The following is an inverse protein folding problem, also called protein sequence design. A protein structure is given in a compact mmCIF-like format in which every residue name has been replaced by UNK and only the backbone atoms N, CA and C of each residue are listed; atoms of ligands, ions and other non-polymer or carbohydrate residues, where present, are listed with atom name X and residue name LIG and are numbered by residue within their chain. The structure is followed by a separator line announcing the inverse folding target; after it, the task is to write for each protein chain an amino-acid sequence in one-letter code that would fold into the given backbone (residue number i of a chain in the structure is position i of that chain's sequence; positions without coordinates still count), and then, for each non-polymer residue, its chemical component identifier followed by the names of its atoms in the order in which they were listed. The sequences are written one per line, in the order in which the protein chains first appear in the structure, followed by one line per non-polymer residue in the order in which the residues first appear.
data_IF_553362398123
#
_entry.id   IF_553362398123
#
_cell.length_a   1.000
_cell.length_b   1.000
_cell.length_c   1.000
_cell.angle_alpha   90.00
_cell.angle_beta   90.00
_cell.angle_gamma   90.00
#
_symmetry.space_group_name_H-M   'P 1'
#
loop_
_entity.id
_entity.type
_entity.pdbx_description
1 polymer ?
#
# COMPACT_ATOMS: atom_id res chain seq x y z
N UNK A 1 -6.50 -13.11 13.52
CA UNK A 1 -5.02 -12.71 13.83
C UNK A 1 -4.51 -11.37 13.46
N UNK A 2 -4.05 -10.37 14.34
CA UNK A 2 -3.27 -9.46 13.63
C UNK A 2 -1.97 -9.54 13.45
N UNK A 3 -1.71 -8.86 12.16
CA UNK A 3 -0.13 -9.46 11.97
C UNK A 3 1.15 -9.20 12.80
N UNK A 4 1.91 -9.44 13.04
CA UNK A 4 3.13 -8.86 14.04
C UNK A 4 3.71 -7.58 13.30
N UNK A 5 3.74 -6.70 14.92
CA UNK A 5 4.65 -5.63 14.75
C UNK A 5 5.45 -5.47 14.17
N UNK A 6 6.10 -4.81 13.21
CA UNK A 6 7.63 -4.25 12.60
C UNK A 6 7.83 -2.81 13.38
N UNK A 7 8.49 -3.48 13.88
CA UNK A 7 9.34 -1.96 14.69
C UNK A 7 10.12 -0.99 13.66
N UNK A 8 10.51 0.51 13.88
CA UNK A 8 10.88 1.39 13.50
C UNK A 8 12.22 0.67 12.86
N UNK A 9 12.56 0.99 11.76
CA UNK A 9 14.18 0.74 10.91
C UNK A 9 14.60 1.88 9.77
N UNK A 10 15.49 1.55 9.64
CA UNK A 10 16.40 2.98 8.73
C UNK A 10 16.66 1.87 7.59
N UNK A 11 16.22 2.95 6.70
CA UNK A 11 16.03 2.11 5.19
C UNK A 11 17.62 2.75 4.67
N UNK A 12 18.43 1.93 4.44
CA UNK A 12 19.81 2.35 3.87
C UNK A 12 19.56 2.31 2.56
N UNK A 13 19.50 3.72 2.12
CA UNK A 13 19.77 3.52 0.72
C UNK A 13 21.31 3.39 -0.02
N UNK A 14 21.06 2.53 -1.20
CA UNK A 14 22.56 1.77 -1.47
C UNK A 14 21.91 2.33 -3.25
N UNK A 15 23.26 2.77 -3.60
CA UNK A 15 23.12 2.80 -4.83
C UNK A 15 23.18 1.81 -5.73
N UNK A 16 22.04 1.72 -6.50
CA UNK A 16 21.67 0.62 -7.47
C UNK A 16 21.79 0.72 -8.63
N UNK A 17 23.36 -0.07 -9.38
CA UNK A 17 23.31 0.15 -10.97
C UNK A 17 22.10 -0.46 -11.35
N UNK A 18 21.32 0.63 -12.64
CA UNK A 18 20.51 0.13 -13.41
C UNK A 18 21.02 -0.40 -14.13
N UNK A 19 20.57 -1.69 -14.70
CA UNK A 19 20.96 -2.48 -15.95
C UNK A 19 21.18 -2.43 -17.45
N UNK A 20 19.50 -1.62 -17.37
CA UNK A 20 19.27 -0.52 -18.60
C UNK A 20 19.17 0.83 -18.45
N UNK A 21 19.28 1.48 -19.34
CA UNK A 21 18.93 3.09 -19.45
C UNK A 21 17.64 3.31 -19.78
N UNK A 22 16.48 2.42 -19.81
CA UNK A 22 15.39 2.77 -20.03
C UNK A 22 14.46 4.30 -19.85
N UNK A 23 14.09 5.15 -20.31
CA UNK A 23 13.42 6.23 -19.86
C UNK A 23 12.00 6.11 -19.55
N UNK A 24 11.31 6.52 -18.20
CA UNK A 24 10.07 6.09 -18.34
C UNK A 24 9.42 6.68 -19.59
N UNK A 25 8.46 6.15 -19.98
CA UNK A 25 7.78 6.90 -21.31
C UNK A 25 6.13 7.18 -20.27
N UNK A 26 5.55 8.09 -19.79
CA UNK A 26 4.38 8.40 -19.49
C UNK A 26 3.20 7.84 -20.29
N UNK A 27 3.57 7.57 -21.92
CA UNK A 27 2.29 7.12 -22.60
C UNK A 27 2.52 5.84 -22.39
N UNK A 28 2.89 4.98 -21.33
CA UNK A 28 3.38 3.51 -21.37
C UNK A 28 3.56 3.20 -19.85
N UNK A 29 3.27 3.96 -19.01
CA UNK A 29 3.60 3.78 -17.79
C UNK A 29 1.95 3.55 -17.42
N UNK A 30 1.83 3.16 -16.16
CA UNK A 30 1.00 3.25 -15.04
C UNK A 30 1.56 2.86 -14.16
N UNK A 31 0.98 3.64 -12.37
CA UNK A 31 1.63 3.69 -11.24
C UNK A 31 0.01 2.57 -10.92
N UNK A 32 0.88 1.61 -9.83
CA UNK A 32 -0.09 0.53 -9.31
C UNK A 32 0.95 0.52 -7.31
N UNK A 33 -0.61 1.04 -7.07
CA UNK A 33 -0.61 1.39 -5.88
C UNK A 33 -1.06 0.12 -5.27
N UNK A 34 0.05 -0.97 -4.61
CA UNK A 34 -0.56 -2.03 -4.20
C UNK A 34 -0.52 -2.02 -2.53
N UNK A 35 -1.76 -3.11 -2.26
CA UNK A 35 -2.23 -3.36 -1.14
C UNK A 35 -2.27 -2.29 -0.02
N UNK A 36 -1.91 -0.96 -0.12
CA UNK A 36 -2.26 -0.16 0.59
C UNK A 36 -3.46 0.26 1.82
N UNK A 37 -3.28 -0.79 2.36
CA UNK A 37 -4.89 -0.45 3.50
C UNK A 37 -4.61 -0.31 4.57
N UNK A 38 -5.14 -0.24 5.51
CA UNK A 38 -5.36 -0.55 6.99
C UNK A 38 -4.66 -1.32 7.53
N UNK A 39 -5.42 -2.62 7.09
CA UNK A 39 -4.59 -4.25 7.70
C UNK A 39 -3.19 -4.39 7.63
N UNK A 40 -2.42 -3.85 6.37
CA UNK A 40 -1.18 -4.17 6.52
C UNK A 40 -0.01 -2.96 7.04
N UNK A 41 -0.91 -1.48 6.99
CA UNK A 41 -0.16 0.01 6.95
C UNK A 41 -0.04 0.02 8.74
N UNK A 42 -1.43 -0.71 9.51
CA UNK A 42 -0.66 -1.09 11.18
C UNK A 42 -0.21 -1.60 11.84
N UNK A 43 0.25 -2.88 10.56
CA UNK A 43 1.39 -3.74 11.28
C UNK A 43 2.61 -2.99 11.75
N UNK A 44 3.24 -1.61 10.66
CA UNK A 44 4.31 -0.67 11.44
C UNK A 44 4.39 -0.10 12.71
N UNK A 45 4.66 -0.42 13.58
CA UNK A 45 4.87 0.93 14.62
C UNK A 45 4.79 1.88 14.03
N UNK A 46 4.68 3.09 14.82
CA UNK A 46 4.64 4.85 14.41
C UNK A 46 3.99 4.91 13.03
N UNK A 47 2.76 4.06 12.86
CA UNK A 47 2.00 4.08 11.41
C UNK A 47 1.27 5.65 11.85
N UNK A 48 1.18 6.69 10.62
CA UNK A 48 -0.19 7.67 10.91
C UNK A 48 -1.52 6.50 10.52
N UNK A 49 -2.12 6.15 11.47
CA UNK A 49 -3.99 5.56 11.40
C UNK A 49 -4.99 7.26 11.68
N UNK A 50 -4.56 8.23 11.97
CA UNK A 50 -5.67 8.76 11.98
C UNK A 50 -5.51 8.99 14.13
N UNK A 51 -4.68 7.95 14.75
CA UNK A 51 -5.26 7.71 16.09
C UNK A 51 -3.80 7.65 16.58
N UNK A 52 -3.39 7.89 17.60
CA UNK A 52 -2.14 7.54 18.82
C UNK A 52 -1.02 7.98 17.93
N UNK A 53 0.03 7.23 18.34
CA UNK A 53 1.09 6.98 18.39
C UNK A 53 2.24 7.56 16.75
N UNK A 54 2.02 8.69 16.39
CA UNK A 54 2.37 8.67 15.25
C UNK A 54 3.97 9.18 15.30
N UNK A 55 4.40 8.77 14.30
CA UNK A 55 5.99 8.92 14.51
C UNK A 55 5.93 9.59 12.98
N UNK A 56 6.17 10.90 12.72
CA UNK A 56 6.54 11.47 11.06
C UNK A 56 7.69 10.82 10.32
N UNK A 57 8.63 10.24 10.65
CA UNK A 57 9.87 10.20 10.42
C UNK A 57 10.03 8.14 10.62
N UNK A 58 8.74 7.41 11.26
CA UNK A 58 8.82 6.38 10.67
C UNK A 58 8.67 6.07 8.99
N UNK A 59 9.58 5.10 8.24
CA UNK A 59 9.49 4.62 7.31
C UNK A 59 8.00 4.40 6.64
N UNK A 60 7.33 3.87 6.93
CA UNK A 60 6.05 3.72 6.45
C UNK A 60 5.53 5.43 6.37
N UNK A 61 5.47 6.54 7.06
CA UNK A 61 5.23 7.50 6.89
C UNK A 61 5.55 8.46 5.67
N UNK A 62 6.85 8.28 5.97
CA UNK A 62 7.88 8.85 4.46
C UNK A 62 7.14 7.76 3.21
N UNK A 63 7.03 6.72 3.60
CA UNK A 63 6.83 5.57 2.04
C UNK A 63 5.20 6.30 1.83
N UNK A 64 4.14 6.66 2.75
CA UNK A 64 2.96 7.27 2.42
C UNK A 64 2.98 8.43 1.70
N UNK A 65 3.60 9.36 2.61
CA UNK A 65 4.07 10.71 2.24
C UNK A 65 4.30 10.75 0.73
N UNK A 66 5.51 10.07 0.40
CA UNK A 66 6.13 9.72 -1.17
C UNK A 66 5.18 9.08 -1.82
N UNK A 67 4.14 8.28 -1.47
CA UNK A 67 3.42 7.48 -2.27
C UNK A 67 2.36 8.62 -2.89
N UNK A 68 1.91 9.46 -1.71
CA UNK A 68 0.77 10.54 -2.25
C UNK A 68 1.53 11.63 -3.35
N UNK A 69 2.74 11.87 -3.40
CA UNK A 69 3.70 12.70 -4.45
C UNK A 69 3.59 12.12 -5.66
N UNK A 70 3.71 10.69 -5.37
CA UNK A 70 3.98 9.84 -6.58
C UNK A 70 2.18 9.85 -7.38
N UNK A 71 1.40 9.71 -6.74
CA UNK A 71 -0.10 9.90 -7.02
C UNK A 71 -0.19 11.02 -7.76
N UNK A 72 0.07 12.24 -7.08
CA UNK A 72 0.20 13.54 -7.84
C UNK A 72 0.48 13.76 -9.10
N UNK A 73 1.54 13.46 -8.98
CA UNK A 73 2.61 13.47 -9.84
C UNK A 73 1.83 12.14 -11.54
N UNK A 74 1.66 11.37 -11.43
CA UNK A 74 0.80 10.29 -12.16
C UNK A 74 -0.33 11.50 -12.88
N UNK A 75 -1.09 11.51 -12.05
CA UNK A 75 -2.39 12.31 -12.28
C UNK A 75 -2.02 13.59 -13.51
N UNK A 76 -1.29 14.39 -12.63
CA UNK A 76 -0.85 15.31 -13.37
C UNK A 76 -0.12 15.46 -14.84
N UNK A 77 1.28 14.26 -15.30
CA UNK A 77 1.54 13.67 -16.10
C UNK A 77 -0.02 13.05 -17.43
N UNK A 78 -1.01 12.41 -16.77
CA UNK A 78 -1.72 11.75 -17.24
C UNK A 78 -1.40 10.30 -17.59
N UNK A 79 -0.63 9.67 -16.56
CA UNK A 79 -0.58 8.42 -16.06
C UNK A 79 -1.24 7.73 -15.39
N UNK A 80 -2.57 6.51 -15.60
CA UNK A 80 -3.32 5.78 -15.29
C UNK A 80 -2.89 5.35 -13.84
N UNK A 81 -3.64 5.52 -12.83
CA UNK A 81 -3.42 4.68 -11.30
C UNK A 81 -3.99 3.82 -11.29
N UNK A 82 -3.83 2.42 -10.92
CA UNK A 82 -4.38 1.58 -10.34
C UNK A 82 -3.95 1.23 -8.74
N UNK A 83 -5.26 0.75 -8.40
CA UNK A 83 -4.69 0.23 -6.92
C UNK A 83 -4.98 -1.58 -6.81
N UNK A 84 -4.32 -2.25 -6.23
CA UNK A 84 -4.77 -3.51 -5.57
C UNK A 84 -5.30 -3.67 -4.13
N UNK A 85 -6.29 -3.82 -3.75
CA UNK A 85 -6.82 -4.38 -2.42
C UNK A 85 -7.53 -5.51 -2.24
N UNK A 86 -7.35 -5.79 -1.43
CA UNK A 86 -7.92 -7.71 -0.83
C UNK A 86 -9.35 -6.96 -0.03
N UNK A 87 -10.63 -7.67 -0.36
CA UNK A 87 -11.80 -7.43 0.17
C UNK A 87 -11.44 -8.34 1.39
N UNK A 88 -12.65 -7.69 2.41
CA UNK A 88 -12.87 -7.96 3.81
C UNK A 88 -13.74 -9.72 3.79
N UNK A 89 -13.40 -10.49 4.70
CA UNK A 89 -14.31 -11.63 4.87
C UNK A 89 -14.21 -12.74 3.73
N UNK A 90 -13.18 -12.50 2.97
CA UNK A 90 -12.53 -13.73 1.99
C UNK A 90 -12.98 -14.97 2.09
N UNK A 91 -13.33 -15.46 1.17
CA UNK A 91 -14.18 -17.44 1.23
C UNK A 91 -12.52 -18.00 1.84
N UNK A 92 -13.06 -18.82 2.85
CA UNK A 92 -11.79 -19.54 3.46
C UNK A 92 -11.45 -20.30 2.54
N UNK A 93 -12.25 -20.94 1.67
CA UNK A 93 -11.89 -21.92 0.69
C UNK A 93 -10.88 -21.72 -0.78
N UNK A 94 -10.93 -20.13 -0.73
CA UNK A 94 -10.18 -19.67 -1.45
C UNK A 94 -9.23 -19.26 -1.35
N UNK A 95 -9.22 -18.66 0.46
CA UNK A 95 -7.76 -18.63 1.03
C UNK A 95 -7.08 -19.66 1.89
N UNK A 96 -7.24 -21.18 1.30
CA UNK A 96 -6.83 -22.00 2.65
C UNK A 96 -5.21 -21.55 3.02
N UNK A 97 -4.44 -21.90 1.98
CA UNK A 97 -2.67 -21.50 2.33
C UNK A 97 -2.75 -20.47 3.41
N UNK A 98 -3.44 -19.04 2.21
CA UNK A 98 -2.86 -17.92 3.36
C UNK A 98 -4.00 -17.70 4.50
N UNK A 99 -4.92 -18.83 4.87
CA UNK A 99 -5.21 -18.69 6.16
C UNK A 99 -3.99 -19.33 7.20
N UNK A 100 -3.81 -20.66 6.69
CA UNK A 100 -2.98 -21.30 7.45
C UNK A 100 -1.46 -20.54 7.70
N UNK A 101 -1.09 -19.60 6.61
CA UNK A 101 0.06 -18.77 7.20
C UNK A 101 0.07 -17.49 8.33
N UNK A 102 -1.12 -17.11 7.79
CA UNK A 102 -1.64 -15.69 7.78
C UNK A 102 -2.56 -15.46 8.75
N UNK A 103 -3.75 -16.55 8.93
CA UNK A 103 -4.97 -16.69 9.24
C UNK A 103 -5.75 -15.78 8.83
N UNK A 104 -6.96 -15.15 9.22
CA UNK A 104 -8.44 -15.44 8.50
C UNK A 104 -8.07 -13.52 7.87
N UNK A 105 -6.76 -13.01 7.94
CA UNK A 105 -7.27 -12.32 6.93
C UNK A 105 -7.89 -10.67 7.15
N UNK A 106 -7.90 -10.50 6.99
CA UNK A 106 -9.12 -8.89 6.77
C UNK A 106 -10.53 -9.13 7.03
N UNK A 107 -10.80 -8.95 8.11
CA UNK A 107 -12.39 -9.22 9.19
C UNK A 107 -13.35 -8.07 8.90
N UNK A 108 -12.83 -6.84 8.77
CA UNK A 108 -13.89 -5.82 8.62
C UNK A 108 -13.53 -4.95 7.45
N UNK A 109 -14.65 -3.98 7.42
CA UNK A 109 -14.52 -3.12 6.22
C UNK A 109 -13.57 -2.51 6.52
N UNK A 110 -13.17 -1.77 7.84
CA UNK A 110 -12.45 -0.51 8.27
C UNK A 110 -10.86 -1.28 8.09
N UNK A 111 -10.71 -2.28 8.01
CA UNK A 111 -9.44 -3.12 8.32
C UNK A 111 -8.90 -3.46 6.78
N UNK A 112 -10.20 -3.03 5.98
CA UNK A 112 -9.85 -3.37 4.27
C UNK A 112 -9.78 -2.27 3.41
N UNK A 113 -10.26 -0.95 3.91
CA UNK A 113 -10.15 0.41 3.72
C UNK A 113 -8.78 0.92 3.17
N UNK A 114 -8.26 1.32 2.18
CA UNK A 114 -7.59 2.28 1.57
C UNK A 114 -7.49 2.98 2.41
N UNK A 115 -6.11 3.72 2.95
CA UNK A 115 -5.62 4.66 3.26
C UNK A 115 -6.43 6.04 3.08
N UNK A 116 -6.96 6.90 4.11
CA UNK A 116 -7.43 8.19 3.33
C UNK A 116 -6.63 9.14 2.84
N UNK A 117 -5.09 9.21 2.95
CA UNK A 117 -4.46 10.00 2.41
C UNK A 117 -4.13 9.53 0.99
N UNK A 118 -4.37 8.12 0.75
CA UNK A 118 -4.26 7.52 -0.80
C UNK A 118 -5.36 6.93 -1.25
N UNK A 119 -6.66 8.20 -0.99
CA UNK A 119 -7.53 7.48 -1.25
C UNK A 119 -7.89 7.63 -2.86
N UNK A 120 -8.55 6.19 -3.57
CA UNK A 120 -8.51 6.42 -4.94
C UNK A 120 -9.63 7.37 -5.13
N UNK A 121 -9.34 7.92 -6.61
CA UNK A 121 -10.61 9.26 -7.08
C UNK A 121 -11.46 8.45 -8.42
N UNK A 122 -12.29 9.48 -8.75
CA UNK A 122 -13.00 8.75 -9.58
C UNK A 122 -12.15 8.39 -11.20
N UNK A 123 -11.19 8.74 -11.24
CA UNK A 123 -10.74 8.77 -12.51
C UNK A 123 -8.77 7.24 -11.78
N UNK A 124 -9.08 6.68 -10.76
CA UNK A 124 -8.43 5.44 -10.67
C UNK A 124 -9.43 4.53 -10.83
N UNK A 125 -8.63 3.07 -10.76
CA UNK A 125 -9.11 2.01 -11.00
C UNK A 125 -8.61 0.89 -9.77
N UNK A 126 -9.41 0.63 -8.67
CA UNK A 126 -9.38 -0.56 -7.63
C UNK A 126 -9.39 -2.01 -8.42
N UNK A 127 -8.73 -3.12 -8.27
CA UNK A 127 -8.44 -4.07 -8.58
C UNK A 127 -8.90 -4.55 -7.09
N UNK A 128 -9.86 -5.80 -7.29
CA UNK A 128 -10.11 -6.57 -5.98
C UNK A 128 -8.72 -7.92 -6.40
N UNK A 129 -8.54 -8.12 -5.53
CA UNK A 129 -7.10 -9.42 -4.88
C UNK A 129 -7.86 -10.00 -4.13
N UNK A 130 -7.54 -11.24 -4.36
CA UNK A 130 -7.80 -12.53 -4.01
C UNK A 130 -6.19 -13.39 -3.12
#
# INVERSE_FOLDING_TARGET
MALPKIKPYTYVDREHSNRVSWPVDPSRAVLLVHDMQVHFVQAFEGANLGEGNNNPDAQINIAIRNLRRLIDAAHAAGIPVYYTAQPPRQNPEDRRLLIDFWGDGLQNDESARILDELAPTDRDTVLTKW
#
